data_IF_495613770716
#
_entry.id   IF_495613770716
#
_cell.length_a   1.000
_cell.length_b   1.000
_cell.length_c   1.000
_cell.angle_alpha   90.00
_cell.angle_beta   90.00
_cell.angle_gamma   90.00
#
_symmetry.space_group_name_H-M   'P 1'
#
loop_
_entity.id
_entity.type
_entity.pdbx_description
1 polymer ?
#
# COMPACT_ATOMS: atom_id res chain seq x y z
N UNK A 1 8.48 -1.12 -9.21
CA UNK A 1 9.22 -1.84 -8.09
C UNK A 1 9.62 -0.68 -6.54
N UNK A 2 9.83 -1.08 -5.18
CA UNK A 2 9.49 -0.31 -4.54
C UNK A 2 10.37 -0.86 -3.08
N UNK A 3 11.27 0.41 -2.97
CA UNK A 3 11.87 0.47 -1.62
C UNK A 3 11.44 0.39 -0.76
N UNK A 4 12.03 -0.16 0.53
CA UNK A 4 11.79 0.24 2.23
C UNK A 4 12.87 0.86 2.82
N UNK A 5 12.46 1.53 3.82
CA UNK A 5 13.62 1.97 4.45
C UNK A 5 12.98 2.37 5.56
N UNK A 6 13.86 1.82 6.50
CA UNK A 6 13.48 1.89 8.25
C UNK A 6 13.58 3.20 8.88
N UNK A 7 12.55 4.39 9.53
CA UNK A 7 13.15 5.46 9.69
C UNK A 7 13.31 5.60 11.46
N UNK A 8 12.76 4.57 11.90
CA UNK A 8 12.74 4.65 13.41
C UNK A 8 13.26 3.04 14.11
N UNK A 9 13.46 2.31 15.23
CA UNK A 9 13.61 1.69 15.56
C UNK A 9 13.58 1.49 17.34
N UNK A 10 12.54 0.96 17.78
CA UNK A 10 12.12 0.97 19.27
C UNK A 10 12.68 -0.89 19.46
N UNK A 11 13.38 -1.16 20.52
CA UNK A 11 13.33 -2.94 20.85
C UNK A 11 13.04 -2.88 21.87
N UNK A 12 11.90 -3.48 22.31
CA UNK A 12 11.23 -3.93 23.66
C UNK A 12 12.35 -4.79 24.16
N UNK A 13 11.41 -5.17 25.96
CA UNK A 13 12.11 -5.84 26.58
C UNK A 13 12.18 -7.10 26.49
N UNK A 14 10.77 -7.61 25.63
CA UNK A 14 9.99 -9.50 25.40
C UNK A 14 11.24 -9.28 23.78
N UNK A 15 11.74 -8.80 23.20
CA UNK A 15 12.32 -8.73 22.01
C UNK A 15 11.64 -8.34 20.93
N UNK A 16 10.62 -7.83 20.87
CA UNK A 16 9.46 -7.41 19.78
C UNK A 16 10.46 -5.94 19.42
N UNK A 17 10.13 -5.55 18.15
CA UNK A 17 10.32 -4.46 17.75
C UNK A 17 9.52 -3.72 16.95
N UNK A 18 9.63 -2.71 17.44
CA UNK A 18 8.66 -1.73 16.45
C UNK A 18 9.09 -0.67 15.53
N UNK A 19 9.47 -0.24 14.87
CA UNK A 19 10.00 0.30 13.71
C UNK A 19 8.91 1.37 12.86
N UNK A 20 9.13 2.53 12.40
CA UNK A 20 8.32 3.44 11.50
C UNK A 20 9.31 3.08 10.29
N UNK A 21 8.20 3.22 8.84
CA UNK A 21 8.88 3.10 7.06
C UNK A 21 8.74 3.99 6.40
N UNK A 22 9.70 4.06 5.67
CA UNK A 22 8.64 4.63 4.61
C UNK A 22 8.97 3.40 3.15
N UNK A 23 8.17 3.37 2.20
CA UNK A 23 8.19 2.90 0.84
C UNK A 23 8.02 3.91 0.24
N UNK A 24 8.96 3.69 -1.14
CA UNK A 24 8.53 4.51 -2.23
C UNK A 24 9.01 3.64 -3.71
N UNK A 25 8.43 4.41 -4.97
CA UNK A 25 8.75 3.76 -5.89
C UNK A 25 7.78 4.17 -6.70
N UNK A 26 7.66 3.28 -8.15
CA UNK A 26 6.95 3.55 -9.54
C UNK A 26 5.77 1.83 -9.39
N UNK A 27 4.84 2.67 -9.67
CA UNK A 27 3.68 1.52 -9.98
C UNK A 27 2.75 1.92 -11.41
N UNK A 28 2.56 0.64 -11.64
CA UNK A 28 1.99 0.78 -13.17
C UNK A 28 0.23 -0.09 -12.82
N UNK A 29 -0.56 0.61 -13.05
CA UNK A 29 -2.11 -0.04 -12.83
C UNK A 29 -2.51 -0.64 -14.08
N UNK A 30 -3.50 -1.34 -14.36
CA UNK A 30 -3.92 -2.17 -15.50
C UNK A 30 -4.35 -1.51 -16.71
N UNK A 31 -4.74 -0.02 -16.50
CA UNK A 31 -5.18 0.66 -17.39
C UNK A 31 -3.94 0.92 -18.09
N UNK A 32 -2.87 0.86 -17.72
CA UNK A 32 -1.42 1.38 -18.37
C UNK A 32 -0.90 2.69 -17.91
N UNK A 33 -1.65 3.09 -16.71
CA UNK A 33 -0.93 4.26 -16.37
C UNK A 33 0.09 3.89 -15.24
N UNK A 34 1.14 5.20 -14.82
CA UNK A 34 1.95 5.15 -13.92
C UNK A 34 1.85 6.03 -13.09
N UNK A 35 2.13 5.99 -11.82
CA UNK A 35 2.16 6.49 -10.73
C UNK A 35 3.40 6.38 -9.64
N UNK A 36 3.73 7.22 -9.41
CA UNK A 36 5.05 7.27 -7.83
C UNK A 36 3.68 6.90 -6.62
N UNK A 37 4.46 5.95 -6.08
CA UNK A 37 4.19 5.56 -4.87
C UNK A 37 4.90 5.65 -3.58
N UNK A 38 4.42 6.77 -2.47
CA UNK A 38 4.81 6.81 -1.10
C UNK A 38 3.94 6.69 -0.26
N UNK A 39 4.47 5.64 0.34
CA UNK A 39 3.60 5.17 1.87
C UNK A 39 4.71 5.58 3.41
N UNK A 40 3.65 5.87 4.23
CA UNK A 40 4.76 5.69 5.55
C UNK A 40 3.75 5.16 6.50
N UNK A 41 4.60 4.63 7.57
CA UNK A 41 3.44 3.62 7.98
C UNK A 41 4.43 3.34 9.40
N UNK A 42 3.69 2.45 10.26
CA UNK A 42 4.14 1.57 11.47
C UNK A 42 4.01 0.19 11.53
N UNK A 43 5.17 -0.56 12.06
CA UNK A 43 5.22 -1.83 12.09
C UNK A 43 5.14 -2.76 13.07
N UNK A 44 4.89 -3.63 14.02
CA UNK A 44 5.35 -4.54 15.07
C UNK A 44 6.26 -5.90 14.30
N UNK A 45 7.55 -6.31 14.84
CA UNK A 45 8.00 -7.74 14.65
C UNK A 45 8.11 -8.06 15.90
N UNK A 46 7.71 -9.42 16.04
CA UNK A 46 8.09 -10.21 17.20
C UNK A 46 8.65 -11.78 16.96
N UNK A 47 9.79 -12.06 16.96
CA UNK A 47 10.33 -13.07 16.50
C UNK A 47 10.55 -13.40 15.33
N UNK A 48 10.71 -12.28 14.59
CA UNK A 48 10.44 -12.06 13.15
C UNK A 48 9.44 -12.26 11.95
N UNK A 49 8.40 -12.26 13.12
CA UNK A 49 7.02 -12.34 12.47
C UNK A 49 6.21 -11.09 12.74
N UNK A 50 6.15 -10.51 11.30
CA UNK A 50 4.59 -9.06 11.73
C UNK A 50 3.82 -9.37 12.53
N UNK A 51 3.18 -8.85 13.60
CA UNK A 51 2.13 -8.69 14.48
C UNK A 51 1.16 -7.79 14.39
N UNK A 52 1.51 -6.60 13.73
CA UNK A 52 0.59 -5.35 13.25
C UNK A 52 1.37 -4.79 12.06
N UNK A 53 0.82 -3.51 11.52
CA UNK A 53 0.60 -3.23 10.25
C UNK A 53 0.31 -2.10 10.21
N UNK A 54 0.41 -0.40 10.15
CA UNK A 54 -0.31 0.33 9.52
C UNK A 54 0.30 1.18 8.72
N UNK A 55 -0.23 1.63 7.39
CA UNK A 55 0.46 2.28 6.54
C UNK A 55 -0.79 3.22 5.73
N UNK A 56 -0.31 4.23 5.69
CA UNK A 56 -0.90 5.23 4.64
C UNK A 56 -0.02 5.23 3.68
N UNK A 57 -0.61 5.15 1.62
CA UNK A 57 -0.17 5.38 1.00
C UNK A 57 -0.29 6.69 0.08
N UNK A 58 0.11 7.26 -0.76
CA UNK A 58 0.02 8.26 -1.89
C UNK A 58 0.29 7.75 -3.03
N UNK A 59 -0.72 7.91 -3.88
CA UNK A 59 -0.50 7.74 -5.46
C UNK A 59 0.03 8.87 -6.34
N UNK A 60 0.85 9.48 -6.46
CA UNK A 60 0.97 10.45 -7.35
C UNK A 60 0.89 9.99 -9.04
N UNK A 61 -0.29 10.50 -10.08
CA UNK A 61 -0.66 9.83 -11.46
C UNK A 61 -0.01 10.88 -12.13
N UNK A 62 -0.54 11.95 -11.91
CA UNK A 62 0.05 13.70 -12.78
C UNK A 62 0.29 15.15 -11.88
N UNK A 63 0.25 15.85 -11.96
CA UNK A 63 0.91 16.90 -11.19
C UNK A 63 -0.60 17.61 -10.53
N UNK A 64 -2.03 16.71 -11.10
CA UNK A 64 -2.88 17.24 -10.37
C UNK A 64 -3.90 15.49 -10.27
N UNK A 65 -3.75 14.80 -10.07
CA UNK A 65 -3.92 13.04 -10.05
C UNK A 65 -3.47 12.65 -9.19
N UNK A 66 -4.06 12.42 -7.75
CA UNK A 66 -3.02 11.55 -6.41
C UNK A 66 -4.60 10.44 -5.65
N UNK A 67 -4.32 9.66 -5.50
CA UNK A 67 -4.73 8.51 -5.42
C UNK A 67 -4.70 8.19 -3.87
N UNK A 68 -5.07 7.83 -2.74
CA UNK A 68 -4.38 7.66 -1.56
C UNK A 68 -5.12 6.42 -0.70
N UNK A 69 -4.23 5.54 -0.27
CA UNK A 69 -4.58 4.12 0.28
C UNK A 69 -4.51 4.11 2.06
N UNK A 70 -4.93 3.13 2.53
CA UNK A 70 -4.68 2.40 3.64
C UNK A 70 -4.86 0.98 4.20
N UNK A 71 -3.35 0.60 4.38
CA UNK A 71 -3.57 -0.81 4.83
C UNK A 71 -4.46 -0.80 5.93
N UNK A 72 -5.44 -1.89 6.30
CA UNK A 72 -6.89 -2.39 6.60
C UNK A 72 -5.71 -3.28 7.83
N UNK A 73 -6.10 -2.68 9.15
CA UNK A 73 -5.83 -3.45 10.28
C UNK A 73 -4.70 -4.40 10.41
N UNK A 74 -4.76 -5.10 11.72
CA UNK A 74 -3.99 -5.99 12.17
C UNK A 74 -4.22 -7.61 10.93
N UNK A 75 -4.38 -7.34 9.96
CA UNK A 75 -4.44 -8.87 9.02
C UNK A 75 -4.24 -9.82 9.11
N UNK A 76 -3.82 -10.78 9.70
CA UNK A 76 -3.07 -12.05 9.51
C UNK A 76 -2.93 -12.50 8.42
N UNK A 77 -3.17 -11.69 7.22
CA UNK A 77 -2.66 -11.81 6.14
C UNK A 77 -1.53 -11.02 5.64
N UNK A 78 -1.45 -10.09 6.40
CA UNK A 78 0.18 -9.17 6.29
C UNK A 78 1.36 -9.93 6.81
N UNK A 79 1.26 -10.93 7.78
CA UNK A 79 2.55 -11.76 8.24
C UNK A 79 2.43 -12.61 7.05
N UNK A 80 1.39 -13.01 6.07
CA UNK A 80 1.61 -14.36 4.86
C UNK A 80 2.23 -13.35 3.90
N UNK A 81 2.81 -11.92 3.65
CA UNK A 81 2.60 -11.40 2.63
C UNK A 81 1.65 -11.12 1.86
N UNK A 82 0.38 -11.34 2.37
CA UNK A 82 -1.11 -11.01 1.86
C UNK A 82 -1.85 -10.17 2.67
N UNK A 83 -3.01 -8.88 2.09
CA UNK A 83 -3.41 -8.62 2.91
C UNK A 83 -4.42 -7.53 2.41
N UNK A 84 -5.17 -6.83 3.08
CA UNK A 84 -6.18 -5.51 2.48
C UNK A 84 -6.23 -4.25 2.78
N UNK A 85 -6.14 -3.37 2.06
CA UNK A 85 -6.04 -2.13 1.66
C UNK A 85 -7.04 -1.69 1.37
N UNK A 86 -7.90 0.16 1.79
CA UNK A 86 -8.73 0.74 1.12
C UNK A 86 -8.41 1.50 0.52
N UNK A 87 -9.13 1.89 -0.87
CA UNK A 87 -9.00 3.53 -1.18
C UNK A 87 -9.96 4.91 -0.13
N UNK A 88 -8.96 5.36 0.33
CA UNK A 88 -9.67 6.32 1.19
C UNK A 88 -9.92 7.55 0.84
N UNK A 89 -8.94 8.02 -0.55
CA UNK A 89 -8.83 9.51 -1.05
C UNK A 89 -8.45 9.39 -1.97
N UNK A 90 -9.46 10.79 -3.31
CA UNK A 90 -8.70 10.49 -4.29
C UNK A 90 -9.15 11.61 -5.34
N UNK A 91 -8.58 12.31 -6.22
CA UNK A 91 -8.78 13.40 -7.24
C UNK A 91 -9.65 12.92 -8.53
N UNK A 92 -10.79 13.87 -9.19
CA UNK A 92 -11.01 13.96 -10.17
C UNK A 92 -11.71 12.08 -10.57
N UNK A 93 -11.51 11.59 -11.55
CA UNK A 93 -12.79 10.47 -11.68
C UNK A 93 -11.80 9.20 -11.16
N UNK A 94 -10.82 9.17 -10.38
CA UNK A 94 -10.71 8.16 -9.58
C UNK A 94 -11.32 8.16 -7.86
N UNK A 95 -12.15 9.69 -7.73
CA UNK A 95 -13.04 9.63 -6.92
C UNK A 95 -14.03 8.31 -7.16
N UNK A 96 -14.54 8.32 -7.84
CA UNK A 96 -15.31 7.17 -7.91
C UNK A 96 -14.62 5.42 -7.44
N UNK A 97 -13.48 5.17 -7.05
CA UNK A 97 -13.26 4.04 -6.33
C UNK A 97 -12.82 3.73 -4.52
N UNK A 98 -13.18 5.45 -4.01
CA UNK A 98 -13.26 5.81 -2.41
C UNK A 98 -14.27 5.05 -1.96
N UNK A 99 -13.36 4.21 -0.88
CA UNK A 99 -13.84 2.61 -0.55
C UNK A 99 -14.30 1.80 -0.57
N UNK A 100 -13.45 1.41 -1.43
CA UNK A 100 -13.70 0.15 -2.46
C UNK A 100 -12.44 -0.41 -1.40
N UNK A 101 -12.71 -1.77 -1.01
CA UNK A 101 -11.44 -2.58 -0.61
C UNK A 101 -11.09 -3.84 -1.26
N UNK A 102 -9.82 -3.65 -1.76
CA UNK A 102 -8.73 -4.21 -2.32
C UNK A 102 -7.78 -5.20 -1.61
N UNK A 103 -7.17 -6.06 -2.12
CA UNK A 103 -6.40 -7.10 -1.88
C UNK A 103 -4.90 -6.99 -2.30
N UNK A 104 -4.06 -7.22 -1.39
CA UNK A 104 -2.57 -7.09 -1.93
C UNK A 104 -1.50 -8.45 -1.59
N UNK A 105 -1.13 -8.56 -2.28
CA UNK A 105 0.59 -9.46 -2.46
C UNK A 105 1.43 -8.86 -2.17
N UNK A 106 2.65 -9.08 -1.14
CA UNK A 106 3.86 -8.99 -0.95
C UNK A 106 4.92 -9.74 -1.41
N UNK A 107 6.09 -9.55 -1.64
CA UNK A 107 7.35 -10.18 -1.22
C UNK A 107 8.27 -9.26 -0.81
N UNK A 108 9.29 -9.22 0.31
CA UNK A 108 10.36 -8.06 0.69
C UNK A 108 11.62 -9.28 0.34
N UNK A 109 12.22 -8.54 -0.49
CA UNK A 109 13.90 -8.96 -0.76
C UNK A 109 15.09 -8.14 -0.95
N UNK A 110 15.52 -8.53 -0.25
CA UNK A 110 16.72 -7.74 -0.11
C UNK A 110 16.39 -5.68 0.17
N UNK A 111 15.27 -5.27 1.17
CA UNK A 111 14.79 -4.17 0.98
C UNK A 111 14.33 -3.69 -0.19
N UNK A 112 13.85 -4.42 -1.05
CA UNK A 112 13.23 -4.35 -2.64
C UNK A 112 11.69 -4.75 -2.22
N UNK A 113 10.92 -4.53 -2.37
CA UNK A 113 9.58 -4.89 -2.36
C UNK A 113 8.76 -4.82 -3.85
N UNK A 114 8.01 -6.02 -3.87
CA UNK A 114 7.76 -6.85 -5.31
C UNK A 114 5.80 -7.00 -4.54
N UNK A 115 5.43 -5.70 -4.89
CA UNK A 115 3.92 -5.69 -4.90
C UNK A 115 3.26 -5.84 -6.03
N UNK A 116 1.76 -6.43 -5.45
CA UNK A 116 0.21 -6.72 -6.75
C UNK A 116 -0.60 -6.00 -5.85
N UNK A 117 -1.52 -5.68 -6.17
CA UNK A 117 -2.79 -4.86 -5.47
C UNK A 117 -4.06 -5.44 -6.48
N UNK A 118 -5.07 -5.80 -6.28
CA UNK A 118 -6.06 -6.00 -6.96
C UNK A 118 -7.69 -5.26 -6.56
N UNK A 119 -8.08 -4.68 -7.30
CA UNK A 119 -9.14 -3.74 -7.00
C UNK A 119 -10.74 -4.70 -7.58
N UNK A 120 -11.58 -5.11 -6.82
CA UNK A 120 -13.08 -5.16 -7.70
C UNK A 120 -13.57 -3.79 -8.09
N UNK A 121 -13.79 -3.48 -9.40
CA UNK A 121 -14.13 -1.88 -9.69
C UNK A 121 -15.31 -2.03 -10.29
N UNK A 122 -16.75 -1.84 -10.51
CA UNK A 122 -18.07 -1.55 -11.22
C UNK A 122 -17.25 -1.34 -12.97
N UNK A 123 -17.97 -2.01 -13.75
CA UNK A 123 -17.60 -1.56 -15.14
C UNK A 123 -17.70 -0.62 -15.58
N UNK A 124 -18.58 0.03 -15.12
CA UNK A 124 -19.27 1.80 -15.43
C UNK A 124 -18.08 2.48 -15.06
N UNK A 125 -17.53 1.86 -13.76
CA UNK A 125 -16.28 3.04 -12.95
C UNK A 125 -14.80 2.51 -13.73
N UNK A 126 -14.89 1.53 -14.24
CA UNK A 126 -13.78 1.22 -14.42
C UNK A 126 -13.78 1.59 -16.63
N UNK A 127 -14.74 2.02 -16.99
CA UNK A 127 -14.49 2.90 -18.11
C UNK A 127 -14.43 3.60 -18.29
N UNK A 128 -14.86 4.91 -16.97
CA UNK A 128 -15.12 6.18 -16.92
C UNK A 128 -13.33 6.44 -16.64
N UNK A 129 -12.59 5.53 -15.84
CA UNK A 129 -11.20 5.67 -15.79
C UNK A 129 -10.15 5.17 -16.91
N UNK A 130 -10.50 4.33 -17.62
CA UNK A 130 -9.91 3.75 -18.71
C UNK A 130 -10.22 4.54 -19.97
N UNK A 131 -10.51 5.35 -19.87
CA UNK A 131 -11.37 5.94 -21.01
C UNK A 131 -9.92 7.59 -21.79
N UNK A 132 -9.20 6.92 -21.52
CA UNK A 132 -8.15 7.83 -21.98
C UNK A 132 -6.86 7.27 -22.80
#
# INVERSE_FOLDING_TARGET
MLSLEITTETLFSDGSKYQTFRVKGGVTFSTGVYAIKNCSGDRTLKNGNLIDLKSICKYKISDNEYLWSKVLGNDRYAAKGTGKFQLIDATGVYKNLVGNTCTYALNIFDEIIFAKGVCEVEETVYKKINKN
#
